data_IF_878855271754
#
_entry.id   IF_878855271754
#
_cell.length_a   1.000
_cell.length_b   1.000
_cell.length_c   1.000
_cell.angle_alpha   90.00
_cell.angle_beta   90.00
_cell.angle_gamma   90.00
#
_symmetry.space_group_name_H-M   'P 1'
#
loop_
_entity.id
_entity.type
_entity.pdbx_description
1 polymer ?
#
# COMPACT_ATOMS: atom_id res chain seq x y z
N UNK A 1 -5.95 -9.00 -23.29
CA UNK A 1 -5.60 -9.46 -21.85
C UNK A 1 -5.02 -8.18 -20.77
N UNK A 2 -5.52 -8.13 -19.77
CA UNK A 2 -4.43 -7.08 -18.75
C UNK A 2 -3.87 -7.46 -18.19
N UNK A 3 -2.50 -6.86 -17.76
CA UNK A 3 -1.93 -7.40 -17.53
C UNK A 3 -2.10 -6.92 -15.84
N UNK A 4 -1.97 -8.08 -14.45
CA UNK A 4 -1.48 -7.59 -13.22
C UNK A 4 -0.07 -8.44 -12.75
N UNK A 5 0.05 -6.84 -11.31
CA UNK A 5 0.91 -7.46 -10.87
C UNK A 5 0.57 -7.41 -8.98
N UNK A 6 1.83 -7.68 -8.38
CA UNK A 6 1.33 -7.65 -6.56
C UNK A 6 2.79 -7.16 -6.61
N UNK A 7 2.83 -6.07 -5.43
CA UNK A 7 3.70 -5.24 -5.13
C UNK A 7 3.32 -5.45 -3.63
N UNK A 8 4.46 -5.68 -2.46
CA UNK A 8 4.42 -5.67 -1.14
C UNK A 8 5.58 -4.44 -1.02
N UNK A 9 4.99 -3.53 -0.14
CA UNK A 9 5.22 -2.22 0.32
C UNK A 9 5.78 -2.38 1.61
N UNK A 10 7.33 -2.21 1.97
CA UNK A 10 7.10 -1.68 3.25
C UNK A 10 7.58 -0.49 3.61
N UNK A 11 6.73 0.55 4.39
CA UNK A 11 7.15 2.20 4.67
C UNK A 11 7.44 1.94 6.34
N UNK A 12 8.76 2.98 5.98
CA UNK A 12 9.22 3.41 7.40
C UNK A 12 9.41 4.89 7.65
N UNK A 13 9.13 5.50 8.87
CA UNK A 13 9.44 6.47 8.99
C UNK A 13 8.16 6.49 10.21
N UNK A 14 7.38 8.18 10.39
CA UNK A 14 6.43 8.05 11.29
C UNK A 14 5.35 8.12 10.44
N UNK A 15 4.83 6.64 10.44
CA UNK A 15 3.69 6.10 9.87
C UNK A 15 3.03 5.56 10.77
N UNK A 16 3.05 4.95 12.05
CA UNK A 16 1.66 4.64 12.74
C UNK A 16 1.18 5.50 13.77
N UNK A 17 0.21 5.42 13.97
CA UNK A 17 -0.56 6.40 14.72
C UNK A 17 -1.14 8.08 14.23
N UNK A 18 -1.03 8.39 12.95
CA UNK A 18 -1.38 8.99 11.98
C UNK A 18 -2.20 9.15 11.07
N UNK A 19 -2.79 8.18 11.07
CA UNK A 19 -4.02 8.06 10.31
C UNK A 19 -3.84 7.53 8.66
N UNK A 20 -2.50 6.53 9.07
CA UNK A 20 -1.36 6.34 7.30
C UNK A 20 -2.69 5.06 7.13
N UNK A 21 -3.21 4.13 7.42
CA UNK A 21 -3.89 2.67 6.95
C UNK A 21 -4.88 3.42 6.15
N UNK A 22 -5.96 4.41 7.10
CA UNK A 22 -6.89 4.90 6.48
C UNK A 22 -6.62 5.84 4.77
N UNK A 23 -5.86 6.05 5.29
CA UNK A 23 -5.08 7.08 4.12
C UNK A 23 -4.56 6.10 2.69
N UNK A 24 -4.12 4.98 3.37
CA UNK A 24 -3.60 4.10 2.14
C UNK A 24 -4.86 3.35 1.62
N UNK A 25 -5.95 3.15 2.75
CA UNK A 25 -7.27 2.70 1.69
C UNK A 25 -8.06 3.38 1.19
N UNK A 26 -8.04 4.77 1.28
CA UNK A 26 -8.67 5.44 0.15
C UNK A 26 -7.74 5.88 -1.00
N UNK A 27 -6.41 5.77 -1.18
CA UNK A 27 -5.33 6.07 -2.01
C UNK A 27 -5.73 4.80 -2.85
N UNK A 28 -5.93 3.29 -1.99
CA UNK A 28 -6.28 2.67 -3.21
C UNK A 28 -7.09 2.59 -3.80
N UNK A 29 -8.50 3.12 -3.29
CA UNK A 29 -9.97 2.94 -3.94
C UNK A 29 -9.99 3.59 -4.93
N UNK A 30 -9.27 5.25 -4.91
CA UNK A 30 -8.74 6.11 -5.59
C UNK A 30 -8.36 5.50 -6.89
N UNK A 31 -7.54 4.35 -7.02
CA UNK A 31 -6.46 3.68 -7.92
C UNK A 31 -7.30 2.50 -8.15
N UNK A 32 -8.10 2.04 -7.96
CA UNK A 32 -8.35 0.73 -7.90
C UNK A 32 -8.00 -0.44 -7.92
N UNK A 33 -6.68 -0.13 -6.66
CA UNK A 33 -6.29 -1.64 -6.60
C UNK A 33 -6.72 -2.30 -5.01
N UNK A 34 -6.13 -3.40 -5.33
CA UNK A 34 -6.79 -4.46 -4.35
C UNK A 34 -5.39 -5.15 -3.42
N UNK A 35 -5.68 -5.33 -2.04
CA UNK A 35 -4.90 -6.01 -0.87
C UNK A 35 -5.36 -5.98 0.41
N UNK A 36 -4.06 -4.91 1.07
CA UNK A 36 -4.04 -4.73 2.03
C UNK A 36 -2.96 -3.68 2.91
N UNK A 37 -3.23 -3.07 3.93
CA UNK A 37 -2.21 -2.61 4.46
C UNK A 37 -2.41 -2.94 6.03
N UNK A 38 -1.13 -3.27 6.99
CA UNK A 38 -1.43 -3.10 8.51
C UNK A 38 -0.08 -2.45 8.91
N UNK A 39 -0.46 -2.61 10.23
CA UNK A 39 0.81 -2.14 11.49
C UNK A 39 1.87 -3.30 11.56
N UNK A 40 3.28 -3.21 11.39
CA UNK A 40 3.88 -3.69 11.94
C UNK A 40 4.69 -3.59 13.27
N UNK A 41 4.99 -4.77 13.69
CA UNK A 41 5.80 -4.68 15.54
C UNK A 41 6.93 -4.05 15.16
N UNK A 42 7.63 -3.74 13.82
CA UNK A 42 8.87 -2.91 14.00
C UNK A 42 8.69 -1.18 14.04
N UNK A 43 7.19 -0.92 13.94
CA UNK A 43 7.18 0.36 13.34
C UNK A 43 6.67 0.69 11.79
N UNK A 44 7.09 -0.33 10.76
CA UNK A 44 6.70 0.08 9.68
C UNK A 44 5.23 -0.03 9.49
N UNK A 45 5.15 0.06 8.78
CA UNK A 45 3.88 -0.56 8.13
C UNK A 45 3.56 -1.18 6.54
N UNK A 46 2.80 -2.68 6.35
CA UNK A 46 3.50 -3.21 4.99
C UNK A 46 1.73 -2.79 4.49
N UNK A 47 1.71 -2.87 3.15
CA UNK A 47 0.54 -2.94 2.34
C UNK A 47 1.00 -3.67 0.98
N UNK A 48 0.02 -4.15 0.89
CA UNK A 48 0.22 -4.90 -0.93
C UNK A 48 -0.79 -4.86 -1.73
N UNK A 49 -0.09 -4.92 -3.13
CA UNK A 49 -1.16 -4.15 -4.32
C UNK A 49 -1.31 -4.90 -5.31
N UNK A 50 -2.53 -5.12 -5.41
CA UNK A 50 -2.63 -5.87 -7.02
C UNK A 50 -3.33 -5.19 -7.82
N UNK A 51 -3.09 -5.12 -9.03
CA UNK A 51 -3.76 -4.04 -9.77
C UNK A 51 -3.07 -4.43 -11.02
N UNK A 52 -3.36 -3.36 -12.16
CA UNK A 52 -2.98 -3.32 -13.15
C UNK A 52 -1.52 -2.40 -12.72
N UNK A 53 -0.64 -2.33 -13.58
CA UNK A 53 1.22 -2.42 -13.11
C UNK A 53 0.71 -0.43 -13.37
N UNK A 54 0.47 0.41 -13.77
CA UNK A 54 0.58 1.70 -14.05
C UNK A 54 -0.79 2.45 -12.93
N UNK A 55 -1.32 1.29 -12.16
CA UNK A 55 -2.29 1.91 -10.96
C UNK A 55 -1.45 1.73 -9.40
N UNK A 56 -0.96 0.48 -9.82
CA UNK A 56 0.06 0.13 -8.56
C UNK A 56 0.88 1.31 -8.46
N UNK A 57 1.43 1.50 -9.48
CA UNK A 57 2.66 1.92 -9.14
C UNK A 57 2.26 4.00 -8.86
N UNK A 58 0.81 4.56 -9.36
CA UNK A 58 0.59 5.34 -8.79
C UNK A 58 0.31 5.31 -7.48
N UNK A 59 -0.05 4.18 -6.93
CA UNK A 59 -0.23 3.74 -5.47
C UNK A 59 0.75 3.92 -4.16
N UNK A 60 1.90 3.37 -5.10
CA UNK A 60 3.04 3.85 -4.24
C UNK A 60 3.50 5.36 -4.31
N UNK A 61 3.04 5.64 -5.37
CA UNK A 61 3.91 7.62 -5.13
C UNK A 61 2.65 7.84 -4.17
N UNK A 62 1.72 7.82 -3.54
CA UNK A 62 0.53 8.24 -2.87
C UNK A 62 0.96 7.49 -1.48
N UNK A 63 1.36 6.05 -1.50
CA UNK A 63 2.07 5.42 0.24
C UNK A 63 3.70 6.52 -0.05
N UNK A 64 4.47 6.91 -0.91
CA UNK A 64 5.58 7.95 -0.25
C UNK A 64 5.16 8.66 0.22
N UNK A 65 4.46 9.59 -0.16
CA UNK A 65 3.98 10.81 -0.09
C UNK A 65 3.33 10.56 1.51
N UNK A 66 2.80 9.83 1.97
CA UNK A 66 1.43 9.88 3.05
C UNK A 66 0.85 10.85 3.59
N UNK A 67 -0.09 10.61 4.23
CA UNK A 67 -0.67 11.88 4.99
C UNK A 67 -0.31 12.71 5.47
N UNK A 68 -0.74 13.76 5.88
CA UNK A 68 -0.45 15.15 6.51
C UNK A 68 0.69 14.84 7.51
N UNK A 69 0.34 14.70 8.72
CA UNK A 69 1.16 14.23 9.84
C UNK A 69 2.14 12.87 9.86
N UNK A 70 2.06 12.39 8.25
CA UNK A 70 3.18 11.11 8.55
C UNK A 70 4.93 12.01 8.01
N UNK A 71 5.51 11.14 8.31
CA UNK A 71 7.06 11.36 7.59
C UNK A 71 7.65 10.25 7.34
N UNK A 72 6.97 10.02 5.84
CA UNK A 72 8.03 8.48 5.00
C UNK A 72 9.18 8.88 5.02
N UNK A 73 10.13 8.02 5.41
CA UNK A 73 11.96 8.01 5.12
C UNK A 73 11.48 6.96 3.80
N UNK A 74 11.17 6.15 3.93
CA UNK A 74 11.57 4.57 2.86
C UNK A 74 10.33 4.04 2.43
N UNK A 75 10.32 3.33 1.28
CA UNK A 75 9.19 2.67 0.83
C UNK A 75 10.00 2.05 0.35
N UNK A 76 10.35 0.64 0.47
CA UNK A 76 10.86 -0.39 0.15
C UNK A 76 9.74 -1.85 -0.63
N UNK A 77 10.39 -2.17 -1.47
CA UNK A 77 9.20 -3.17 -2.14
C UNK A 77 9.48 -4.06 -2.98
N UNK A 78 8.44 -5.30 -3.00
CA UNK A 78 9.29 -6.63 -3.59
C UNK A 78 7.86 -6.98 -4.45
N UNK A 79 8.58 -7.45 -5.78
CA UNK A 79 7.98 -7.86 -6.83
C UNK A 79 7.46 -9.45 -6.10
N UNK A 80 5.86 -9.62 -6.19
CA UNK A 80 5.82 -11.06 -6.20
C UNK A 80 4.38 -11.19 -7.10
N UNK A 81 4.00 -12.70 -7.07
CA UNK A 81 3.33 -12.84 -8.37
C UNK A 81 1.83 -12.63 -8.07
N UNK A 82 0.65 -12.21 -8.43
CA UNK A 82 -0.78 -11.62 -8.67
C UNK A 82 -1.28 -13.28 -8.14
N UNK A 83 -2.10 -13.01 -6.71
CA UNK A 83 -2.59 -14.25 -6.44
C UNK A 83 -4.19 -14.38 -7.14
N UNK A 84 -4.54 -12.93 -7.22
CA UNK A 84 -6.18 -12.92 -7.48
C UNK A 84 -7.36 -12.94 -6.37
N UNK A 85 -6.96 -13.24 -5.32
CA UNK A 85 -7.77 -13.74 -4.14
C UNK A 85 -8.65 -12.65 -3.40
N UNK A 86 -7.55 -10.90 -3.49
CA UNK A 86 -8.04 -10.07 -3.10
C UNK A 86 -9.65 -9.30 -3.86
N UNK A 87 -10.37 -9.21 -3.33
CA UNK A 87 -11.39 -8.67 -3.77
C UNK A 87 -12.21 -7.06 -3.70
N UNK A 88 -11.39 -6.96 -2.30
CA UNK A 88 -10.95 -5.04 -2.06
C UNK A 88 -9.50 -4.73 -1.50
N UNK A 89 -9.72 -3.52 -0.42
CA UNK A 89 -8.18 -3.17 -0.05
C UNK A 89 -8.58 -3.34 1.02
N UNK A 90 -8.20 -3.77 2.02
CA UNK A 90 -8.53 -3.79 3.54
C UNK A 90 -7.45 -3.63 4.52
N UNK A 91 -8.06 -2.48 5.75
CA UNK A 91 -7.29 -2.41 6.73
C UNK A 91 -6.92 -3.76 7.28
N UNK A 92 -5.80 -3.96 8.20
CA UNK A 92 -5.83 -5.24 9.04
C UNK A 92 -4.92 -4.65 9.99
N UNK A 93 -5.43 -5.80 11.40
CA UNK A 93 -4.29 -5.29 12.39
C UNK A 93 -3.77 -6.32 12.65
#
# INVERSE_FOLDING_TARGET
>A
MMVRVARKFSIRGDVQGVGYRFFAQRAAARHQVVGYVKNMPDGTVEALAEGPPHTVEAFKHDLATGPRFSFVEQVEEINLEPTGQYSSFRIER
#
